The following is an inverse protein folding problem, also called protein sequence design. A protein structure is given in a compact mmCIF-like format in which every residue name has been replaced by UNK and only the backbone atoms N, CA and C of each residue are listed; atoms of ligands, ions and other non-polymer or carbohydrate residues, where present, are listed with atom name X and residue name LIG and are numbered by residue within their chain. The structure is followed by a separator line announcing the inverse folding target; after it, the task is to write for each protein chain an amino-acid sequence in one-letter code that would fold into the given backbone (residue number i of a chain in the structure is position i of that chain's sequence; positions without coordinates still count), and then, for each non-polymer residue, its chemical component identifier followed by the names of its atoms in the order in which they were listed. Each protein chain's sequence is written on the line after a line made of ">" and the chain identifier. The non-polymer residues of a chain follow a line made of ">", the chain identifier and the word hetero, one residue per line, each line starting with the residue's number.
data_IF_822137336602
#
_entry.id   IF_822137336602
#
_cell.length_a   1.000
_cell.length_b   1.000
_cell.length_c   1.000
_cell.angle_alpha   90.00
_cell.angle_beta   90.00
_cell.angle_gamma   90.00
#
_symmetry.space_group_name_H-M   'P 1'
#
loop_
_entity.id
_entity.type
_entity.pdbx_description
1 polymer ?
#
# COMPACT_ATOMS: atom_id res chain seq x y z
N UNK A 1 -50.05 -44.15 35.10
CA UNK A 1 -48.61 -43.14 35.54
C UNK A 1 -47.54 -43.80 34.16
N UNK A 2 -47.72 -43.84 33.16
CA UNK A 2 -47.79 -44.83 32.37
C UNK A 2 -47.41 -43.86 30.99
N UNK A 3 -47.73 -42.41 30.85
CA UNK A 3 -47.88 -41.84 29.38
C UNK A 3 -47.05 -40.26 29.13
N UNK A 4 -46.60 -40.71 30.13
CA UNK A 4 -45.83 -38.85 30.33
C UNK A 4 -44.19 -39.32 30.09
N UNK A 5 -43.75 -39.92 29.90
CA UNK A 5 -42.27 -40.48 30.00
C UNK A 5 -41.97 -41.00 28.55
N UNK A 6 -42.83 -41.53 27.40
CA UNK A 6 -42.38 -41.17 26.64
C UNK A 6 -42.57 -40.01 25.21
N UNK A 7 -42.30 -38.92 26.23
CA UNK A 7 -41.92 -37.62 24.92
C UNK A 7 -40.69 -37.11 24.95
N UNK A 8 -40.14 -37.66 25.84
CA UNK A 8 -38.66 -37.29 25.48
C UNK A 8 -37.68 -37.86 24.40
N UNK A 9 -38.23 -38.64 23.85
CA UNK A 9 -37.28 -39.56 22.80
C UNK A 9 -37.55 -39.69 21.30
N UNK A 10 -38.70 -38.65 20.94
CA UNK A 10 -39.39 -38.51 20.27
C UNK A 10 -38.54 -36.94 19.12
N UNK A 11 -37.60 -36.45 19.66
CA UNK A 11 -37.27 -34.94 19.96
C UNK A 11 -35.78 -35.14 18.49
N UNK A 12 -34.98 -35.53 18.91
CA UNK A 12 -33.93 -35.86 18.49
C UNK A 12 -32.85 -36.61 17.66
N UNK A 13 -33.70 -37.80 16.89
CA UNK A 13 -32.52 -38.46 16.26
C UNK A 13 -32.78 -39.04 14.90
N UNK A 14 -34.12 -38.31 14.34
CA UNK A 14 -33.89 -38.64 12.30
C UNK A 14 -34.21 -37.21 11.98
N UNK A 15 -33.22 -36.64 11.92
CA UNK A 15 -32.40 -34.84 11.13
C UNK A 15 -32.17 -35.67 9.89
N UNK A 16 -33.04 -36.32 8.40
CA UNK A 16 -32.84 -36.91 7.37
C UNK A 16 -33.06 -35.23 6.66
N UNK A 17 -31.71 -35.13 6.05
CA UNK A 17 -31.90 -34.66 4.74
C UNK A 17 -30.45 -34.11 4.73
N UNK A 18 -29.50 -35.16 3.56
CA UNK A 18 -28.87 -33.93 2.68
C UNK A 18 -27.66 -33.50 2.56
N UNK A 19 -26.47 -33.44 2.88
CA UNK A 19 -25.10 -33.15 2.28
C UNK A 19 -24.29 -33.68 1.33
N UNK A 20 -23.85 -33.37 0.44
CA UNK A 20 -23.24 -33.78 -1.07
C UNK A 20 -22.22 -34.60 -0.92
N UNK A 21 -22.08 -35.74 -2.01
CA UNK A 21 -21.27 -36.15 -2.35
C UNK A 21 -20.66 -34.91 -3.08
N UNK A 22 -18.98 -34.38 -2.51
CA UNK A 22 -18.16 -33.57 -3.42
C UNK A 22 -16.92 -34.70 -3.55
N UNK A 23 -15.81 -35.57 -4.17
CA UNK A 23 -15.20 -35.98 -4.77
C UNK A 23 -13.64 -35.80 -4.25
N UNK A 24 -13.01 -36.06 -2.78
CA UNK A 24 -11.09 -36.01 -2.97
C UNK A 24 -10.60 -37.04 -4.24
N UNK A 25 -10.88 -36.13 -5.75
CA UNK A 25 -9.53 -37.08 -6.26
C UNK A 25 -8.58 -35.74 -6.63
N UNK A 26 -8.10 -35.75 -5.71
CA UNK A 26 -6.27 -35.71 -6.82
C UNK A 26 -5.74 -35.87 -7.44
N UNK A 27 -5.14 -34.62 -8.33
CA UNK A 27 -4.61 -34.31 -9.29
C UNK A 27 -4.19 -34.00 -10.05
N UNK A 28 -2.95 -32.46 -9.33
CA UNK A 28 -2.26 -31.77 -11.25
C UNK A 28 -1.73 -33.33 -12.24
N UNK A 29 -1.98 -32.78 -13.40
CA UNK A 29 -0.79 -32.74 -14.14
C UNK A 29 -0.11 -31.45 -14.81
N UNK A 30 0.77 -30.49 -14.49
CA UNK A 30 2.09 -30.50 -15.63
C UNK A 30 1.82 -29.78 -16.89
N UNK A 31 2.47 -28.72 -16.80
CA UNK A 31 3.29 -28.09 -17.90
C UNK A 31 3.10 -27.32 -19.01
N UNK A 32 3.26 -26.70 -19.58
CA UNK A 32 3.43 -26.26 -21.12
C UNK A 32 2.54 -24.94 -21.62
N UNK A 33 2.34 -23.71 -22.01
CA UNK A 33 2.24 -22.85 -22.94
C UNK A 33 2.58 -21.76 -22.90
N UNK A 34 4.09 -21.79 -23.37
CA UNK A 34 4.58 -20.23 -23.92
C UNK A 34 3.92 -19.97 -24.97
N UNK A 35 3.65 -18.73 -25.26
CA UNK A 35 3.04 -17.67 -26.32
C UNK A 35 2.95 -16.78 -25.79
N UNK A 36 3.87 -15.59 -25.64
CA UNK A 36 4.42 -14.88 -26.30
C UNK A 36 3.22 -14.30 -27.76
N UNK A 37 3.05 -12.90 -26.89
CA UNK A 37 2.34 -11.85 -27.47
C UNK A 37 2.81 -10.60 -27.15
N UNK A 38 4.20 -10.27 -27.48
CA UNK A 38 4.77 -8.63 -27.36
C UNK A 38 3.93 -8.36 -28.84
N UNK A 39 2.88 -7.38 -28.44
CA UNK A 39 1.89 -7.19 -29.36
C UNK A 39 2.17 -5.59 -29.25
N UNK A 40 4.21 -5.40 -30.40
CA UNK A 40 3.91 -3.99 -30.77
C UNK A 40 2.51 -3.48 -31.57
N UNK A 41 1.97 -2.36 -30.25
CA UNK A 41 0.85 -1.90 -30.41
C UNK A 41 1.67 -0.19 -30.20
N UNK A 42 2.16 0.70 -31.16
CA UNK A 42 2.53 2.14 -31.17
C UNK A 42 1.60 2.55 -29.63
N UNK A 43 2.32 3.32 -28.84
CA UNK A 43 1.94 4.15 -27.81
C UNK A 43 0.95 5.70 -28.82
N UNK A 44 0.11 5.24 -28.72
CA UNK A 44 -1.11 6.76 -29.26
C UNK A 44 -0.98 6.81 -27.72
N UNK A 45 -0.13 7.99 -27.26
CA UNK A 45 -0.31 8.86 -26.51
C UNK A 45 -1.90 9.93 -26.88
N UNK A 46 -2.65 9.62 -25.94
CA UNK A 46 -3.59 9.94 -25.59
C UNK A 46 -4.51 9.16 -24.01
N UNK A 47 -4.09 9.79 -23.44
CA UNK A 47 -4.57 9.31 -21.37
C UNK A 47 -4.08 8.71 -20.98
N UNK A 48 -2.71 8.96 -21.05
CA UNK A 48 -1.78 8.85 -19.89
C UNK A 48 -2.58 8.65 -18.00
N UNK A 49 -3.18 7.54 -18.11
CA UNK A 49 -3.31 6.80 -16.84
C UNK A 49 -2.24 5.35 -16.63
N UNK A 50 -1.71 5.73 -16.28
CA UNK A 50 -0.06 4.92 -15.68
C UNK A 50 -1.07 3.51 -15.22
N UNK A 51 -1.42 2.78 -15.78
CA UNK A 51 -2.27 1.18 -15.22
C UNK A 51 -1.50 0.24 -14.40
N UNK A 52 -0.45 1.29 -13.88
CA UNK A 52 0.38 0.92 -12.84
C UNK A 52 -0.17 1.64 -11.54
N UNK A 53 -0.87 2.38 -11.03
CA UNK A 53 -0.88 3.53 -10.24
C UNK A 53 -2.81 2.80 -9.98
N UNK A 54 -3.26 2.20 -11.15
CA UNK A 54 -4.76 1.75 -10.83
C UNK A 54 -4.55 0.24 -10.15
N UNK A 55 -3.43 -0.51 -10.16
CA UNK A 55 -3.17 -1.56 -9.39
C UNK A 55 -3.31 -1.67 -8.28
N UNK A 56 -4.02 -2.93 -7.53
CA UNK A 56 -4.22 -2.80 -5.95
C UNK A 56 -2.98 -3.05 -4.96
N UNK A 57 -2.60 -2.51 -3.43
CA UNK A 57 -1.58 -2.85 -2.58
C UNK A 57 -1.37 -4.30 -2.61
N UNK A 58 -0.31 -4.61 -2.81
CA UNK A 58 0.25 -5.80 -2.84
C UNK A 58 1.31 -6.32 -1.95
N UNK A 59 1.61 -7.00 -1.11
CA UNK A 59 2.43 -7.67 0.29
C UNK A 59 3.07 -8.39 -0.43
N UNK A 60 2.47 -9.24 -1.46
CA UNK A 60 3.35 -10.18 -1.88
C UNK A 60 3.35 -11.84 -1.42
N UNK A 61 4.45 -12.46 -1.46
CA UNK A 61 4.40 -13.83 -0.78
C UNK A 61 5.32 -13.72 0.06
N UNK A 62 6.50 -12.92 0.29
CA UNK A 62 7.37 -13.05 1.03
C UNK A 62 7.11 -12.34 2.51
N UNK A 63 7.98 -12.49 3.63
CA UNK A 63 8.14 -12.27 4.85
C UNK A 63 8.44 -11.30 5.46
N UNK A 64 8.98 -10.10 4.46
CA UNK A 64 10.02 -9.17 4.60
C UNK A 64 8.88 -7.87 5.02
N UNK A 65 9.87 -6.99 5.99
CA UNK A 65 8.40 -5.79 6.66
C UNK A 65 9.52 -4.55 5.96
N UNK A 66 8.57 -4.39 4.57
CA UNK A 66 9.42 -2.53 3.90
C UNK A 66 8.07 -1.69 3.86
N UNK A 67 8.40 -0.64 4.17
CA UNK A 67 7.48 0.14 4.18
C UNK A 67 7.63 0.88 2.25
N UNK A 68 6.70 0.91 2.10
CA UNK A 68 6.52 1.80 0.90
C UNK A 68 5.15 2.18 0.25
N UNK A 69 4.73 3.01 -0.99
CA UNK A 69 3.81 3.68 -1.50
C UNK A 69 3.67 3.34 -2.04
N UNK A 70 1.48 3.30 -2.07
CA UNK A 70 0.59 2.83 -3.19
C UNK A 70 -0.08 3.70 -3.28
N UNK A 71 -0.48 4.10 -4.74
CA UNK A 71 -1.61 4.72 -5.02
C UNK A 71 -2.73 4.44 -4.78
N UNK A 72 -4.04 4.92 -4.01
CA UNK A 72 -4.88 4.46 -3.78
C UNK A 72 -5.75 5.56 -4.74
N UNK A 73 -6.70 4.46 -5.23
CA UNK A 73 -7.40 5.31 -6.62
C UNK A 73 -8.91 5.76 -5.99
N UNK A 74 -9.59 5.22 -4.62
CA UNK A 74 -10.80 5.71 -4.21
C UNK A 74 -10.57 7.44 -3.52
N UNK A 75 -9.46 7.65 -2.79
CA UNK A 75 -9.18 8.97 -2.21
C UNK A 75 -7.90 9.72 -2.78
N UNK A 76 -7.81 9.45 -3.93
CA UNK A 76 -6.35 9.88 -4.74
C UNK A 76 -5.48 10.26 -3.95
N UNK A 77 -4.74 9.35 -3.13
CA UNK A 77 -3.36 9.55 -2.14
C UNK A 77 -2.72 8.29 -1.92
N UNK A 78 -1.49 8.56 -2.49
CA UNK A 78 -0.54 8.12 -2.07
C UNK A 78 0.13 7.48 -0.52
N UNK A 79 -0.30 6.37 0.11
CA UNK A 79 -0.60 5.87 1.15
C UNK A 79 0.47 4.58 1.52
N UNK A 80 0.83 4.87 2.67
CA UNK A 80 1.87 3.61 3.10
C UNK A 80 1.55 2.47 3.22
N UNK A 81 2.11 1.23 2.89
CA UNK A 81 1.94 0.19 2.97
C UNK A 81 3.13 -0.99 3.17
N UNK A 82 2.84 -2.58 3.99
CA UNK A 82 3.94 -3.53 3.93
C UNK A 82 3.94 -4.40 2.82
N UNK A 83 4.90 -3.97 2.20
CA UNK A 83 5.42 -4.92 1.38
C UNK A 83 6.35 -5.77 1.78
N UNK A 84 5.93 -7.73 1.46
CA UNK A 84 6.88 -8.57 2.09
C UNK A 84 8.23 -8.34 1.29
N UNK A 85 8.52 -7.69 0.17
CA UNK A 85 9.96 -7.94 -0.23
C UNK A 85 10.04 -8.94 -1.34
N UNK A 86 8.94 -9.40 -1.81
CA UNK A 86 9.17 -10.55 -3.09
C UNK A 86 7.59 -10.50 -4.06
N UNK A 87 7.13 -10.53 -5.09
CA UNK A 87 6.03 -10.93 -5.65
C UNK A 87 4.61 -9.68 -5.41
N UNK A 88 5.09 -8.55 -5.50
CA UNK A 88 4.52 -7.32 -5.64
C UNK A 88 3.88 -6.98 -6.64
N UNK A 89 3.37 -5.94 -6.62
CA UNK A 89 3.25 -5.13 -8.69
C UNK A 89 3.36 -4.30 -8.50
N UNK A 90 3.47 -3.45 -9.54
CA UNK A 90 3.98 -1.83 -9.86
C UNK A 90 3.55 -0.66 -8.94
N UNK A 91 2.38 -0.85 -8.35
CA UNK A 91 1.89 0.26 -7.07
C UNK A 91 2.67 0.30 -6.29
N UNK A 92 4.02 0.02 -6.24
CA UNK A 92 4.92 0.29 -5.19
C UNK A 92 6.07 0.68 -5.33
N UNK A 93 6.29 1.89 -4.16
CA UNK A 93 7.18 2.64 -4.61
C UNK A 93 7.98 3.37 -3.14
N UNK A 94 9.09 3.35 -3.46
CA UNK A 94 10.21 4.00 -2.19
C UNK A 94 9.76 4.53 -1.38
N UNK A 95 9.47 5.72 -2.22
CA UNK A 95 9.13 7.07 -1.29
C UNK A 95 7.93 7.68 -2.16
N UNK A 96 6.95 8.12 -1.06
CA UNK A 96 6.09 9.45 -1.61
C UNK A 96 5.86 9.76 -2.80
N UNK A 97 6.88 10.67 -2.85
CA UNK A 97 7.00 11.74 -3.65
C UNK A 97 7.29 10.69 -5.50
N UNK A 98 7.73 9.70 -5.33
CA UNK A 98 8.03 8.85 -6.58
C UNK A 98 6.72 8.49 -6.39
N UNK A 99 5.90 8.08 -5.76
CA UNK A 99 4.39 7.52 -6.30
C UNK A 99 3.79 8.78 -6.81
N UNK A 100 4.02 10.04 -6.18
CA UNK A 100 2.65 11.36 -6.65
C UNK A 100 3.58 11.97 -7.59
N UNK A 101 4.56 11.67 -8.09
CA UNK A 101 5.19 11.94 -9.37
C UNK A 101 4.90 11.42 -10.55
N UNK A 102 4.76 9.34 -10.17
CA UNK A 102 4.21 8.49 -11.40
C UNK A 102 2.10 9.02 -11.10
N UNK A 103 2.04 9.48 -10.07
CA UNK A 103 0.10 8.93 -10.23
C UNK A 103 -0.92 10.06 -10.26
N UNK A 104 -0.03 10.72 -9.72
CA UNK A 104 -0.64 12.60 -9.66
C UNK A 104 -0.08 13.63 -10.90
N UNK A 105 0.54 13.17 -11.62
CA UNK A 105 1.21 14.06 -12.45
C UNK A 105 0.47 14.37 -13.76
N UNK A 106 -1.17 14.28 -13.64
CA UNK A 106 -2.08 14.60 -14.64
C UNK A 106 -2.45 15.80 -14.44
N UNK A 107 -1.88 16.63 -13.92
CA UNK A 107 -2.82 18.40 -13.93
C UNK A 107 -2.05 19.76 -13.93
N UNK A 108 -1.21 19.18 -14.73
CA UNK A 108 -0.07 20.12 -16.01
C UNK A 108 -0.73 20.83 -17.01
N UNK A 109 -2.18 20.83 -17.69
CA UNK A 109 -2.77 21.46 -18.54
C UNK A 109 -3.70 21.87 -18.53
N UNK A 110 -4.55 21.59 -17.47
CA UNK A 110 -5.86 22.14 -17.01
C UNK A 110 -5.49 23.18 -15.71
N UNK A 111 -4.98 24.22 -16.08
CA UNK A 111 -4.98 25.59 -14.80
C UNK A 111 -6.75 25.66 -15.00
N UNK A 112 -7.52 26.01 -13.66
CA UNK A 112 -8.33 27.07 -13.37
C UNK A 112 -7.84 28.12 -13.59
N UNK A 113 -8.19 28.75 -14.57
CA UNK A 113 -8.59 30.55 -14.57
C UNK A 113 -8.98 31.08 -13.68
N UNK A 114 -8.55 31.46 -12.32
CA UNK A 114 -8.91 32.45 -11.90
C UNK A 114 -9.38 32.25 -10.29
N UNK A 115 -8.81 33.39 -9.41
CA UNK A 115 -8.38 34.50 -8.90
C UNK A 115 -8.64 34.33 -7.53
N UNK A 116 -8.12 34.85 -6.81
CA UNK A 116 -8.01 35.33 -5.41
C UNK A 116 -6.64 35.29 -4.64
N UNK A 117 -5.76 35.96 -4.97
CA UNK A 117 -5.16 37.22 -4.58
C UNK A 117 -5.53 37.66 -2.49
N UNK A 118 -4.43 37.30 -2.35
CA UNK A 118 -4.01 37.55 -0.86
C UNK A 118 -2.73 37.45 -0.41
N UNK A 119 -1.75 38.85 -0.56
CA UNK A 119 -0.84 38.68 -0.44
C UNK A 119 -0.32 39.06 0.79
N UNK A 120 0.51 38.35 1.82
CA UNK A 120 1.14 39.47 2.40
C UNK A 120 3.23 39.18 2.31
N UNK A 121 3.10 39.59 1.84
CA UNK A 121 4.57 40.10 1.71
C UNK A 121 5.31 40.89 2.74
N UNK A 122 5.89 40.16 3.86
CA UNK A 122 6.90 41.31 4.62
C UNK A 122 8.24 40.85 4.58
N UNK A 123 8.84 41.22 3.55
CA UNK A 123 10.08 41.49 3.91
C UNK A 123 10.37 42.75 4.15
N UNK A 124 11.53 42.16 5.22
CA UNK A 124 12.15 43.60 6.32
C UNK A 124 13.35 43.13 6.40
N UNK A 125 14.19 43.56 5.99
CA UNK A 125 15.78 43.04 5.80
C UNK A 125 16.45 44.04 7.15
N UNK A 126 16.71 43.13 8.16
CA UNK A 126 18.50 43.94 8.49
C UNK A 126 19.67 42.81 9.10
N UNK A 127 20.44 43.43 8.47
CA UNK A 127 21.92 42.74 8.98
C UNK A 127 21.95 42.95 10.49
N UNK A 128 22.97 42.12 11.00
CA UNK A 128 23.34 42.16 12.71
C UNK A 128 23.92 40.73 12.96
N UNK A 129 25.36 40.96 12.53
CA UNK A 129 26.69 40.58 13.46
C UNK A 129 26.49 40.44 14.75
N UNK A 130 26.65 39.54 15.71
CA UNK A 130 26.49 39.23 16.84
C UNK A 130 26.94 37.76 17.30
N UNK A 131 28.72 37.65 17.23
CA UNK A 131 29.90 36.88 18.34
C UNK A 131 28.84 35.84 18.96
N UNK A 132 28.77 34.45 18.40
CA UNK A 132 28.72 33.34 19.92
C UNK A 132 29.76 33.22 20.09
N UNK A 133 29.44 33.27 21.88
CA UNK A 133 30.48 32.66 22.79
C UNK A 133 30.87 31.06 22.55
N UNK A 134 32.36 31.01 21.98
CA UNK A 134 33.28 29.59 22.04
C UNK A 134 32.72 29.07 23.21
N UNK A 135 31.65 27.89 23.70
CA UNK A 135 31.71 27.03 25.02
C UNK A 135 33.12 26.23 25.20
N UNK A 136 33.59 26.45 25.99
CA UNK A 136 34.66 25.67 26.74
C UNK A 136 34.36 24.26 26.46
N UNK A 137 34.98 23.63 26.13
CA UNK A 137 35.06 21.97 26.09
C UNK A 137 35.59 21.85 27.25
N UNK A 138 34.63 21.34 28.34
CA UNK A 138 35.53 20.89 29.38
C UNK A 138 35.83 19.25 29.04
N UNK A 139 37.17 19.30 29.07
CA UNK A 139 37.56 17.62 28.99
C UNK A 139 37.86 16.65 30.00
N UNK A 140 36.42 15.97 30.22
CA UNK A 140 36.19 15.09 31.65
C UNK A 140 37.43 13.97 31.17
N UNK A 141 38.52 14.57 32.27
CA UNK A 141 39.28 13.43 32.75
C UNK A 141 38.96 11.88 32.84
N UNK A 142 39.78 10.91 32.81
CA UNK A 142 39.09 9.68 33.38
C UNK A 142 39.42 9.65 34.51
N UNK A 143 38.26 8.67 35.49
CA UNK A 143 38.46 8.14 36.76
C UNK A 143 39.05 6.94 36.37
N UNK A 144 40.29 6.91 37.29
CA UNK A 144 41.14 5.68 37.56
C UNK A 144 41.03 5.13 38.73
N UNK A 145 41.15 3.91 39.46
CA UNK A 145 40.74 3.74 40.88
C UNK A 145 39.77 2.53 41.51
N UNK A 146 39.95 1.22 41.72
CA UNK A 146 41.22 1.10 42.46
C UNK A 146 40.57 -0.81 41.46
#
# INVERSE_FOLDING_TARGET
>A
MKFLLTLCFAACFIATLQAAAVDSTTAQPKAAEAADASTTVAPTEASDVVEECHQPKETGRCFGLFYRYAYNVENRQCEEFVYGGCNGNKNNFESKEDCEAKCLAAKKDEAPKEAEEGEESSTLAKEGDEDAPVVPVVEAKPVAED
#
